data_IF_338678901700
#
_entry.id   IF_338678901700
#
_cell.length_a   1.000
_cell.length_b   1.000
_cell.length_c   1.000
_cell.angle_alpha   90.00
_cell.angle_beta   90.00
_cell.angle_gamma   90.00
#
_symmetry.space_group_name_H-M   'P 1'
#
loop_
_entity.id
_entity.type
_entity.pdbx_description
1 polymer ?
#
# COMPACT_ATOMS: atom_id res chain seq x y z
N UNK A 1 11.15 -18.82 38.32
CA UNK A 1 10.58 -18.70 36.65
C UNK A 1 11.95 -17.95 36.00
N UNK A 2 12.24 -18.60 35.23
CA UNK A 2 13.91 -18.14 34.42
C UNK A 2 13.92 -18.03 32.99
N UNK A 3 12.46 -18.22 33.03
CA UNK A 3 11.64 -18.52 30.93
C UNK A 3 12.25 -17.09 29.94
N UNK A 4 12.16 -15.92 30.67
CA UNK A 4 12.42 -14.70 29.72
C UNK A 4 13.96 -14.54 29.38
N UNK A 5 15.21 -15.45 30.14
CA UNK A 5 16.21 -14.75 30.01
C UNK A 5 16.63 -15.95 28.45
N UNK A 6 16.62 -17.54 28.70
CA UNK A 6 16.55 -18.00 28.23
C UNK A 6 15.66 -17.78 26.44
N UNK A 7 14.68 -16.64 26.36
CA UNK A 7 13.82 -16.47 25.07
C UNK A 7 14.56 -15.52 25.07
N UNK A 8 15.27 -14.37 25.52
CA UNK A 8 16.37 -13.45 25.10
C UNK A 8 17.62 -13.62 24.35
N UNK A 9 17.80 -14.60 24.59
CA UNK A 9 19.30 -15.39 24.38
C UNK A 9 19.30 -16.35 23.16
N UNK A 10 18.25 -16.86 23.01
CA UNK A 10 17.38 -17.37 22.00
C UNK A 10 17.01 -16.89 20.68
N UNK A 11 16.80 -15.34 21.08
CA UNK A 11 16.48 -14.08 19.81
C UNK A 11 17.77 -13.79 19.33
N UNK A 12 18.68 -13.35 20.34
CA UNK A 12 19.68 -13.01 20.22
C UNK A 12 20.84 -13.85 19.29
N UNK A 13 20.72 -15.31 19.66
CA UNK A 13 21.34 -16.36 18.74
C UNK A 13 20.74 -16.31 17.20
N UNK A 14 19.64 -16.15 17.08
CA UNK A 14 19.13 -15.81 15.75
C UNK A 14 18.87 -15.07 15.41
N UNK A 15 19.11 -13.67 15.80
CA UNK A 15 19.99 -12.44 15.10
C UNK A 15 21.32 -12.41 14.57
N UNK A 16 22.07 -13.13 15.26
CA UNK A 16 23.44 -13.29 14.85
C UNK A 16 23.40 -14.34 13.57
N UNK A 17 22.85 -15.12 13.30
CA UNK A 17 22.84 -16.14 12.25
C UNK A 17 22.33 -15.79 10.82
N UNK A 18 21.63 -14.63 11.21
CA UNK A 18 20.91 -14.44 9.85
C UNK A 18 21.23 -13.11 9.16
N UNK A 19 22.42 -13.68 8.80
CA UNK A 19 23.61 -12.51 7.53
C UNK A 19 23.10 -13.07 6.11
N UNK A 20 22.55 -14.19 5.71
CA UNK A 20 21.61 -14.78 4.60
C UNK A 20 20.88 -16.04 4.73
N UNK A 21 19.39 -16.04 5.01
CA UNK A 21 18.80 -17.06 4.53
C UNK A 21 17.73 -16.60 4.44
N UNK A 22 16.44 -16.21 4.04
CA UNK A 22 15.36 -16.83 3.32
C UNK A 22 14.01 -16.44 4.60
N UNK A 23 13.67 -15.30 4.39
CA UNK A 23 11.94 -15.00 4.95
C UNK A 23 11.47 -15.26 4.23
N UNK A 24 10.80 -16.92 4.47
CA UNK A 24 10.29 -17.24 3.47
C UNK A 24 8.66 -17.60 3.72
N UNK A 25 7.98 -17.08 4.36
CA UNK A 25 6.04 -17.54 4.60
C UNK A 25 5.43 -16.12 4.81
N UNK A 26 6.09 -15.19 5.35
CA UNK A 26 5.39 -13.28 5.28
C UNK A 26 5.90 -12.72 4.41
N UNK A 27 5.18 -12.07 3.81
CA UNK A 27 5.67 -10.63 2.73
C UNK A 27 6.17 -10.08 3.55
N UNK A 28 7.78 -9.77 3.01
CA UNK A 28 8.84 -8.56 3.97
C UNK A 28 8.09 -7.44 3.98
N UNK A 29 7.67 -7.01 5.36
CA UNK A 29 7.40 -5.49 5.09
C UNK A 29 8.33 -4.95 4.26
N UNK A 30 7.95 -4.31 3.61
CA UNK A 30 8.40 -2.96 2.42
C UNK A 30 9.15 -2.05 2.68
N UNK A 31 10.36 -2.83 3.55
CA UNK A 31 11.99 -2.17 4.13
C UNK A 31 12.04 -0.45 3.58
N UNK A 32 11.60 0.75 4.32
CA UNK A 32 11.24 2.13 4.34
C UNK A 32 12.75 2.32 3.12
N UNK A 33 12.86 2.44 1.97
CA UNK A 33 13.71 3.18 1.17
C UNK A 33 12.58 4.14 0.15
N UNK A 34 13.10 5.19 1.04
CA UNK A 34 12.28 6.47 0.46
C UNK A 34 10.52 6.57 0.63
N UNK A 35 10.56 7.46 1.98
CA UNK A 35 8.90 7.85 2.08
C UNK A 35 8.35 8.84 1.44
N UNK A 36 8.39 8.68 0.11
CA UNK A 36 8.06 10.27 -1.05
C UNK A 36 7.18 9.05 -2.41
N UNK A 37 7.53 7.65 -2.35
CA UNK A 37 6.74 6.80 -3.31
C UNK A 37 5.84 6.27 -3.29
N UNK A 38 4.94 6.44 -2.40
CA UNK A 38 3.23 5.88 -2.07
C UNK A 38 2.27 7.52 -2.77
N UNK A 39 2.41 8.55 -2.82
CA UNK A 39 1.37 9.39 -3.19
C UNK A 39 1.01 9.11 -4.84
N UNK A 40 -0.01 8.77 -4.68
CA UNK A 40 -1.01 8.89 -6.36
C UNK A 40 -1.18 10.07 -7.31
N UNK A 41 -0.17 10.71 -8.06
CA UNK A 41 0.40 11.41 -8.44
C UNK A 41 -1.08 12.54 -8.99
N UNK A 42 -1.32 13.84 -9.41
CA UNK A 42 -2.63 14.13 -10.29
C UNK A 42 -2.73 13.61 -11.69
N UNK A 43 -2.01 13.20 -12.33
CA UNK A 43 -2.30 12.84 -13.66
C UNK A 43 -1.99 11.13 -13.57
N UNK A 44 -1.90 10.58 -12.47
CA UNK A 44 -2.59 9.35 -12.36
C UNK A 44 -3.73 9.32 -11.85
N UNK A 45 -4.24 10.22 -11.54
CA UNK A 45 -5.81 10.02 -10.93
C UNK A 45 -6.19 10.54 -12.44
N UNK A 46 -5.93 11.61 -13.28
CA UNK A 46 -6.10 11.78 -14.12
C UNK A 46 -6.60 10.97 -15.40
N UNK A 47 -5.68 9.95 -15.96
CA UNK A 47 -5.18 8.73 -16.63
C UNK A 47 -6.59 7.82 -16.10
N UNK A 48 -6.42 7.48 -14.78
CA UNK A 48 -7.07 6.39 -14.52
C UNK A 48 -8.90 6.74 -14.63
N UNK A 49 -9.23 8.20 -14.23
CA UNK A 49 -10.35 8.89 -14.93
C UNK A 49 -11.08 8.21 -16.43
N UNK A 50 -10.09 9.15 -17.17
CA UNK A 50 -9.74 8.51 -18.70
C UNK A 50 -10.11 6.99 -18.91
N UNK A 51 -9.45 6.32 -18.41
CA UNK A 51 -9.51 4.86 -18.68
C UNK A 51 -10.80 4.74 -18.18
N UNK A 52 -10.77 4.51 -16.85
CA UNK A 52 -13.02 4.48 -16.57
C UNK A 52 -13.70 5.02 -17.40
N UNK A 53 -13.64 6.71 -17.58
CA UNK A 53 -14.52 6.92 -18.57
C UNK A 53 -15.03 6.08 -19.77
N UNK A 54 -14.02 5.31 -20.37
CA UNK A 54 -13.23 4.54 -21.99
C UNK A 54 -14.02 3.54 -21.75
N UNK A 55 -14.09 2.92 -20.59
CA UNK A 55 -14.50 1.53 -20.34
C UNK A 55 -16.03 1.40 -19.54
N UNK A 56 -16.57 3.14 -19.43
CA UNK A 56 -18.13 2.65 -18.66
C UNK A 56 -19.18 2.31 -19.84
N UNK A 57 -19.96 1.70 -19.49
CA UNK A 57 -21.15 1.83 -20.53
C UNK A 57 -22.00 3.15 -20.34
N UNK A 58 -22.13 4.01 -19.59
CA UNK A 58 -22.90 5.21 -19.84
C UNK A 58 -22.14 5.96 -18.56
N UNK A 59 -23.50 7.26 -18.27
CA UNK A 59 -22.90 8.23 -17.45
C UNK A 59 -22.96 7.67 -15.44
N UNK A 60 -24.17 7.27 -15.55
CA UNK A 60 -24.18 6.86 -14.36
C UNK A 60 -23.53 6.22 -14.03
N UNK A 61 -23.23 4.66 -14.50
CA UNK A 61 -21.72 3.25 -14.32
C UNK A 61 -20.36 4.14 -14.10
N UNK A 62 -20.48 5.06 -14.82
CA UNK A 62 -18.76 5.74 -15.04
C UNK A 62 -19.18 6.65 -13.52
N UNK A 63 -19.76 7.12 -13.30
CA UNK A 63 -20.22 7.50 -12.02
C UNK A 63 -20.00 6.83 -10.62
N UNK A 64 -20.07 5.62 -10.87
CA UNK A 64 -20.31 4.93 -10.15
C UNK A 64 -18.90 3.98 -9.55
N UNK A 65 -18.41 3.71 -10.60
CA UNK A 65 -17.24 3.21 -11.15
C UNK A 65 -15.97 4.11 -10.70
N UNK A 66 -15.94 5.60 -10.76
CA UNK A 66 -14.96 6.63 -9.94
C UNK A 66 -15.72 6.97 -8.54
N UNK A 67 -16.57 6.67 -8.26
CA UNK A 67 -16.92 6.72 -6.70
C UNK A 67 -16.46 4.93 -5.70
N UNK A 68 -16.59 4.25 -6.50
CA UNK A 68 -16.03 3.27 -5.86
C UNK A 68 -14.17 2.91 -6.27
N UNK A 69 -13.85 3.33 -6.67
CA UNK A 69 -12.25 3.12 -7.11
C UNK A 69 -11.61 4.84 -6.14
N UNK A 70 -12.62 5.67 -5.51
CA UNK A 70 -12.26 7.05 -4.74
C UNK A 70 -11.68 8.07 -5.55
N UNK A 71 -11.87 7.81 -6.73
CA UNK A 71 -11.28 8.84 -7.94
C UNK A 71 -12.42 10.02 -7.69
N UNK A 72 -13.59 10.31 -7.08
CA UNK A 72 -14.39 11.50 -7.26
C UNK A 72 -13.71 12.49 -6.62
N UNK A 73 -13.45 14.16 -6.80
CA UNK A 73 -12.86 14.54 -6.09
C UNK A 73 -13.76 14.73 -4.89
N UNK A 74 -12.91 15.08 -3.36
CA UNK A 74 -14.18 15.41 -2.43
C UNK A 74 -14.33 16.77 -2.37
N UNK A 75 -14.68 17.20 -1.11
CA UNK A 75 -15.10 18.56 -1.39
C UNK A 75 -14.23 19.53 -0.67
N UNK A 76 -12.79 18.92 -0.85
CA UNK A 76 -11.82 19.69 -0.58
C UNK A 76 -10.65 19.93 -2.27
N UNK A 77 -11.30 19.07 -3.19
CA UNK A 77 -10.68 19.03 -4.61
C UNK A 77 -9.96 17.43 -4.48
N UNK A 78 -9.76 16.94 -3.26
CA UNK A 78 -8.61 15.93 -3.19
C UNK A 78 -9.55 14.92 -3.79
N UNK A 79 -8.70 13.75 -4.28
CA UNK A 79 -9.61 12.45 -4.68
C UNK A 79 -9.13 11.32 -2.97
N UNK A 80 -10.04 10.64 -2.25
CA UNK A 80 -9.49 9.58 -1.73
C UNK A 80 -8.68 9.25 -1.78
N UNK A 81 -7.94 8.68 -3.01
CA UNK A 81 -6.87 7.45 -3.16
C UNK A 81 -5.65 8.47 -3.26
N UNK A 82 -5.89 10.14 -3.14
CA UNK A 82 -4.92 10.53 -2.84
C UNK A 82 -4.31 10.91 -1.75
N UNK A 83 -5.37 10.49 -0.41
CA UNK A 83 -4.75 10.76 1.00
C UNK A 83 -4.28 9.77 1.79
#
# INVERSE_FOLDING_TARGET
MNGSLEVRQFLMRYEGESGTASSGTLPAQRNGAAGDANRITDDQVRRARLAVASSAMDADDCTQLLDMLGLLPGPDGVTPVQR
#
